data_IF_500268725215
#
_entry.id   IF_500268725215
#
_cell.length_a   1.000
_cell.length_b   1.000
_cell.length_c   1.000
_cell.angle_alpha   90.00
_cell.angle_beta   90.00
_cell.angle_gamma   90.00
#
_symmetry.space_group_name_H-M   'P 1'
#
loop_
_entity.id
_entity.type
_entity.pdbx_description
1 polymer ?
#
# COMPACT_ATOMS: atom_id res chain seq x y z
N UNK A 1 10.62 -15.57 -27.43
CA UNK A 1 9.82 -14.60 -27.58
C UNK A 1 10.95 -13.37 -28.50
N UNK A 2 12.22 -13.11 -28.81
CA UNK A 2 12.88 -11.59 -29.44
C UNK A 2 13.13 -12.95 -30.88
N UNK A 3 13.42 -13.98 -30.80
CA UNK A 3 13.87 -15.01 -31.33
C UNK A 3 12.80 -14.92 -32.52
N UNK A 4 11.60 -15.56 -32.25
CA UNK A 4 10.13 -15.76 -32.82
C UNK A 4 9.63 -14.99 -33.41
N UNK A 5 9.97 -13.53 -32.78
CA UNK A 5 9.52 -12.24 -33.85
C UNK A 5 10.36 -11.83 -34.87
N UNK A 6 11.74 -12.06 -35.12
CA UNK A 6 12.60 -12.28 -36.30
C UNK A 6 11.96 -13.24 -37.23
N UNK A 7 11.16 -14.78 -37.15
CA UNK A 7 10.95 -15.53 -37.87
C UNK A 7 9.55 -15.30 -38.55
N UNK A 8 8.67 -14.90 -37.68
CA UNK A 8 7.55 -14.99 -38.12
C UNK A 8 6.41 -13.55 -38.73
N UNK A 9 7.49 -12.79 -39.63
CA UNK A 9 7.02 -11.31 -39.84
C UNK A 9 5.61 -10.94 -39.47
N UNK A 10 4.84 -11.25 -38.37
CA UNK A 10 3.64 -10.99 -38.00
C UNK A 10 3.35 -9.61 -37.39
N UNK A 11 2.52 -8.57 -37.86
CA UNK A 11 2.36 -7.70 -37.50
C UNK A 11 1.18 -7.31 -36.58
N UNK A 12 1.32 -8.91 -35.67
CA UNK A 12 0.25 -8.88 -34.40
C UNK A 12 1.19 -8.65 -32.89
N UNK A 13 0.51 -7.54 -32.32
CA UNK A 13 1.27 -7.53 -30.59
C UNK A 13 1.02 -9.20 -30.37
N UNK A 14 1.95 -10.11 -29.91
CA UNK A 14 2.15 -11.37 -29.18
C UNK A 14 2.45 -11.01 -27.86
N UNK A 15 1.07 -10.90 -26.64
CA UNK A 15 1.19 -10.60 -25.52
C UNK A 15 1.38 -12.26 -24.77
N UNK A 16 2.28 -12.33 -24.19
CA UNK A 16 3.20 -13.72 -23.49
C UNK A 16 2.04 -13.25 -22.21
N UNK A 17 1.22 -13.91 -21.86
CA UNK A 17 0.72 -13.64 -20.29
C UNK A 17 1.04 -15.01 -19.40
N UNK A 18 2.04 -15.99 -19.77
CA UNK A 18 2.86 -16.67 -19.16
C UNK A 18 3.56 -16.44 -17.68
N UNK A 19 3.27 -16.74 -16.89
CA UNK A 19 4.03 -16.22 -15.66
C UNK A 19 5.23 -16.87 -15.70
N UNK A 20 6.48 -16.35 -16.32
CA UNK A 20 7.63 -17.06 -16.17
C UNK A 20 7.54 -17.93 -14.51
N UNK A 21 8.07 -19.22 -14.57
CA UNK A 21 8.47 -19.78 -13.36
C UNK A 21 9.79 -19.14 -12.72
N UNK A 22 9.92 -17.74 -12.60
CA UNK A 22 11.27 -17.58 -11.56
C UNK A 22 10.99 -16.89 -10.24
N UNK A 23 11.80 -17.89 -9.47
CA UNK A 23 11.21 -17.32 -8.19
C UNK A 23 11.33 -16.14 -7.97
N UNK A 24 10.32 -15.70 -6.91
CA UNK A 24 10.23 -14.19 -6.84
C UNK A 24 11.66 -13.93 -6.33
N UNK A 25 12.19 -12.76 -6.31
CA UNK A 25 13.51 -12.33 -5.81
C UNK A 25 14.87 -12.82 -6.08
N UNK A 26 14.96 -13.70 -7.35
CA UNK A 26 16.23 -14.31 -7.78
C UNK A 26 17.43 -13.20 -8.27
N UNK A 27 16.55 -12.45 -8.81
CA UNK A 27 16.99 -11.34 -9.90
C UNK A 27 16.71 -9.80 -9.37
N UNK A 28 16.69 -9.78 -8.25
CA UNK A 28 16.79 -8.33 -7.55
C UNK A 28 18.13 -7.59 -7.72
N UNK A 29 18.19 -6.59 -8.84
CA UNK A 29 19.62 -5.85 -9.05
C UNK A 29 20.23 -5.91 -7.32
N UNK A 30 21.40 -5.42 -6.83
CA UNK A 30 21.67 -4.98 -5.92
C UNK A 30 20.99 -3.35 -5.95
N UNK A 31 20.64 -3.28 -4.60
CA UNK A 31 20.12 -2.00 -4.40
C UNK A 31 21.49 -1.02 -4.74
N UNK A 32 20.72 0.12 -5.15
CA UNK A 32 21.55 1.61 -5.34
C UNK A 32 21.18 2.38 -4.51
N UNK A 33 22.42 2.65 -4.02
CA UNK A 33 21.95 3.90 -2.62
C UNK A 33 22.41 5.20 -3.78
N UNK A 34 21.12 5.65 -3.01
CA UNK A 34 21.28 7.39 -3.74
C UNK A 34 21.13 8.34 -2.69
N UNK A 35 22.12 8.18 -2.02
CA UNK A 35 21.82 9.40 -0.45
C UNK A 35 21.39 8.78 0.66
N UNK A 36 20.67 8.81 1.44
CA UNK A 36 20.87 8.34 2.80
C UNK A 36 19.45 7.64 2.78
N UNK A 37 18.94 7.27 1.76
CA UNK A 37 17.55 6.49 1.53
C UNK A 37 17.71 5.36 1.12
N UNK A 38 17.10 4.23 1.04
CA UNK A 38 17.24 3.23 0.14
C UNK A 38 15.59 2.13 0.36
N UNK A 39 15.32 1.73 -0.95
CA UNK A 39 14.19 0.92 -0.82
C UNK A 39 14.45 -0.63 -0.90
N UNK A 40 13.85 -1.35 0.04
CA UNK A 40 14.24 -2.81 0.38
C UNK A 40 12.64 -3.51 0.29
N UNK A 41 12.45 -4.45 -1.16
CA UNK A 41 11.83 -5.14 -1.46
C UNK A 41 11.72 -6.26 -0.59
N UNK A 42 10.41 -6.26 1.03
CA UNK A 42 10.30 -7.72 1.46
C UNK A 42 9.20 -8.36 1.09
N UNK A 43 8.76 -8.49 0.56
CA UNK A 43 7.48 -9.27 0.11
C UNK A 43 7.11 -8.89 -1.54
N UNK A 44 6.74 -9.94 -2.55
CA UNK A 44 5.91 -9.72 -4.13
C UNK A 44 4.19 -10.71 -3.64
N UNK A 45 3.40 -10.19 -4.59
CA UNK A 45 1.99 -10.64 -4.66
C UNK A 45 1.75 -9.79 -3.54
N UNK A 46 -0.17 -10.70 -3.88
CA UNK A 46 -1.06 -10.39 -2.70
C UNK A 46 -2.35 -11.44 -2.79
N UNK A 47 -2.20 -12.03 -1.54
CA UNK A 47 -3.55 -12.89 -1.20
C UNK A 47 -4.56 -12.46 -1.23
N UNK A 48 -5.18 -11.15 -0.60
CA UNK A 48 -6.21 -10.41 -0.59
C UNK A 48 -7.50 -10.62 -1.56
N UNK A 49 -7.16 -10.45 -3.01
CA UNK A 49 -7.87 -10.90 -3.95
C UNK A 49 -9.54 -10.16 -3.58
N UNK A 50 -9.15 -8.38 -3.58
CA UNK A 50 -9.85 -7.57 -3.52
C UNK A 50 -10.58 -7.68 -5.08
N UNK A 51 -11.72 -7.04 -5.11
CA UNK A 51 -13.07 -7.70 -6.18
C UNK A 51 -12.57 -6.57 -7.09
N UNK A 52 -11.69 -5.07 -7.10
CA UNK A 52 -11.38 -4.42 -8.06
C UNK A 52 -9.90 -4.57 -8.64
N UNK A 53 -8.79 -5.17 -7.48
CA UNK A 53 -7.24 -4.84 -7.61
C UNK A 53 -6.85 -6.11 -8.64
N UNK A 54 -5.80 -6.04 -9.57
CA UNK A 54 -5.40 -6.97 -10.56
C UNK A 54 -4.27 -7.68 -10.00
N UNK A 55 -3.98 -7.12 -8.94
CA UNK A 55 -2.14 -7.76 -8.59
C UNK A 55 -2.17 -9.02 -8.00
N UNK A 56 -3.52 -10.04 -7.44
CA UNK A 56 -3.11 -10.92 -7.47
C UNK A 56 -3.57 -11.94 -8.93
N UNK A 57 -3.48 -11.55 -9.83
CA UNK A 57 -3.46 -12.10 -11.44
C UNK A 57 -2.58 -11.60 -11.88
N UNK A 58 -1.80 -10.45 -11.36
CA UNK A 58 -0.40 -10.46 -12.69
C UNK A 58 0.98 -10.54 -11.77
N UNK A 59 0.78 -9.77 -10.22
CA UNK A 59 2.04 -10.80 -9.24
C UNK A 59 1.64 -12.27 -8.45
N UNK A 60 1.05 -12.84 -8.88
CA UNK A 60 0.68 -13.92 -8.11
C UNK A 60 0.24 -13.89 -6.47
N UNK A 61 0.81 -14.90 -5.92
CA UNK A 61 0.35 -15.01 -4.63
C UNK A 61 1.46 -14.39 -3.83
N UNK A 62 1.35 -14.01 -2.59
CA UNK A 62 2.17 -13.40 -1.09
C UNK A 62 3.28 -14.43 -1.16
N UNK A 63 4.58 -13.82 -1.18
CA UNK A 63 5.46 -14.47 -1.04
C UNK A 63 6.89 -13.35 0.07
N UNK A 64 6.78 -14.20 0.78
CA UNK A 64 7.98 -12.98 1.97
C UNK A 64 9.27 -13.92 1.26
N UNK A 65 10.25 -12.83 1.84
CA UNK A 65 11.23 -12.92 1.44
C UNK A 65 12.17 -13.27 3.30
N UNK A 66 13.29 -14.24 3.31
CA UNK A 66 13.32 -14.38 4.54
C UNK A 66 13.71 -13.74 5.07
N UNK A 67 14.06 -13.23 6.50
CA UNK A 67 14.32 -12.43 7.67
C UNK A 67 15.55 -11.76 7.66
N UNK A 68 16.40 -12.92 7.44
CA UNK A 68 17.67 -12.88 7.46
C UNK A 68 18.35 -12.22 5.79
N UNK A 69 17.89 -12.88 5.07
CA UNK A 69 17.87 -12.26 3.78
C UNK A 69 18.07 -10.79 3.56
N UNK A 70 16.41 -9.94 4.31
CA UNK A 70 16.43 -8.35 4.72
C UNK A 70 17.12 -8.03 5.70
N UNK A 71 17.51 -8.53 6.58
CA UNK A 71 18.16 -7.74 7.19
C UNK A 71 20.00 -7.66 7.21
N UNK A 72 20.19 -9.01 6.30
CA UNK A 72 21.69 -9.00 5.76
C UNK A 72 21.84 -7.76 4.51
N UNK A 73 20.85 -7.78 3.72
CA UNK A 73 20.55 -6.33 2.54
C UNK A 73 20.36 -4.85 3.33
N UNK A 74 19.47 -4.75 4.27
CA UNK A 74 19.94 -3.70 5.34
C UNK A 74 20.89 -3.33 5.97
N UNK A 75 21.59 -3.94 6.36
CA UNK A 75 23.20 -3.85 7.35
C UNK A 75 23.93 -3.47 5.64
N UNK A 76 23.90 -4.35 4.39
CA UNK A 76 25.23 -3.92 3.48
C UNK A 76 24.52 -2.69 2.98
N UNK A 77 23.16 -1.98 3.05
CA UNK A 77 22.99 -0.79 2.65
C UNK A 77 23.66 0.45 3.54
N UNK A 78 23.17 0.01 5.04
CA UNK A 78 24.00 0.84 6.26
C UNK A 78 25.65 1.02 6.12
N UNK A 79 25.79 0.11 5.98
CA UNK A 79 27.67 0.05 5.66
C UNK A 79 28.18 1.22 4.39
N UNK A 80 27.42 1.34 3.51
CA UNK A 80 27.27 2.26 2.31
C UNK A 80 26.41 3.59 2.78
N UNK A 81 26.04 4.17 4.10
CA UNK A 81 25.91 5.22 4.63
C UNK A 81 24.17 5.34 4.64
N UNK A 82 23.15 4.48 3.98
CA UNK A 82 21.78 4.56 3.96
C UNK A 82 21.74 4.68 5.75
N UNK A 83 20.53 5.75 6.13
CA UNK A 83 20.12 5.85 6.88
C UNK A 83 18.56 5.65 7.37
N UNK A 84 17.98 5.99 5.99
CA UNK A 84 16.37 5.45 5.94
C UNK A 84 15.99 4.11 4.53
N UNK A 85 15.68 3.36 5.80
CA UNK A 85 15.12 2.02 4.85
C UNK A 85 13.30 2.40 4.64
N UNK A 86 12.70 2.51 3.29
CA UNK A 86 11.94 1.72 2.54
C UNK A 86 11.48 0.58 2.55
N UNK A 87 10.93 -0.23 3.44
CA UNK A 87 10.25 -1.36 2.94
C UNK A 87 9.19 -1.57 2.01
N UNK A 88 9.04 -2.33 0.96
CA UNK A 88 8.33 -2.23 -0.19
C UNK A 88 7.86 -3.63 -0.29
N UNK A 89 6.87 -3.62 -0.66
CA UNK A 89 5.68 -4.72 -1.06
C UNK A 89 4.15 -4.75 -1.46
N UNK A 90 3.37 -5.50 -2.01
CA UNK A 90 1.89 -5.29 -2.90
C UNK A 90 1.28 -5.24 -1.26
N UNK A 91 1.54 -5.85 0.10
CA UNK A 91 0.83 -5.96 1.30
C UNK A 91 1.68 -6.23 2.56
N UNK A 92 2.62 -5.27 2.98
CA UNK A 92 3.60 -5.12 3.48
C UNK A 92 3.68 -6.24 4.85
N UNK A 93 2.65 -5.14 5.53
CA UNK A 93 1.67 -5.96 6.67
C UNK A 93 1.56 -7.53 7.04
N UNK A 94 1.13 -8.01 5.64
CA UNK A 94 1.12 -9.23 6.03
C UNK A 94 2.48 -10.27 5.99
N UNK A 95 3.84 -9.70 5.74
CA UNK A 95 4.92 -10.12 5.84
C UNK A 95 4.83 -11.32 6.27
N UNK A 96 5.97 -12.66 6.19
CA UNK A 96 5.63 -14.10 6.91
C UNK A 96 7.18 -14.59 6.41
N UNK A 97 8.22 -13.96 7.01
CA UNK A 97 9.58 -14.40 6.10
C UNK A 97 9.79 -15.47 7.00
N UNK A 98 10.69 -16.46 6.43
CA UNK A 98 11.26 -17.92 7.60
C UNK A 98 12.63 -17.08 8.14
N UNK A 99 12.46 -18.03 9.06
CA UNK A 99 13.65 -17.53 9.81
C UNK A 99 14.87 -18.47 9.88
N UNK A 100 16.03 -18.22 9.58
CA UNK A 100 16.95 -18.70 9.44
C UNK A 100 17.29 -20.49 10.09
N UNK A 101 16.70 -21.38 8.72
CA UNK A 101 16.70 -22.57 9.34
C UNK A 101 15.78 -23.51 10.27
N UNK A 102 15.17 -22.57 10.62
CA UNK A 102 13.92 -23.30 11.45
C UNK A 102 12.70 -23.18 11.23
N UNK A 103 11.45 -24.06 11.29
CA UNK A 103 10.83 -23.85 11.08
C UNK A 103 9.53 -22.36 11.42
N UNK A 104 10.30 -21.58 12.23
CA UNK A 104 9.83 -20.23 12.98
C UNK A 104 9.53 -18.97 11.69
N UNK A 105 8.87 -18.31 12.17
CA UNK A 105 8.42 -17.12 10.64
C UNK A 105 7.89 -15.89 11.51
N UNK A 106 8.81 -14.88 10.97
CA UNK A 106 8.60 -14.00 11.54
C UNK A 106 7.43 -12.83 10.42
N UNK A 107 7.13 -12.40 11.70
CA UNK A 107 5.95 -11.25 11.10
C UNK A 107 6.75 -9.90 11.06
N UNK A 108 5.81 -9.17 10.37
CA UNK A 108 5.85 -7.82 10.03
C UNK A 108 6.68 -7.16 11.67
N UNK A 109 5.25 -7.11 12.19
CA UNK A 109 6.25 -6.51 13.62
C UNK A 109 7.27 -7.08 14.19
N UNK A 110 7.66 -8.28 14.13
CA UNK A 110 9.23 -8.88 14.18
C UNK A 110 9.98 -8.33 13.43
N UNK A 111 9.88 -8.23 12.27
CA UNK A 111 10.79 -7.82 11.14
C UNK A 111 11.29 -5.92 11.41
N UNK A 112 10.26 -4.97 11.88
CA UNK A 112 10.48 -3.79 11.66
C UNK A 112 11.33 -3.62 13.50
N UNK A 113 11.04 -4.28 14.53
CA UNK A 113 11.79 -4.05 15.91
C UNK A 113 13.17 -4.85 14.96
N UNK A 114 13.35 -6.23 14.38
CA UNK A 114 15.48 -6.24 13.94
C UNK A 114 15.39 -5.30 13.08
N UNK A 115 15.05 -4.86 12.15
CA UNK A 115 15.43 -3.43 11.34
C UNK A 115 16.12 -2.61 11.97
N UNK A 116 14.87 -2.29 12.62
CA UNK A 116 15.39 -1.31 14.18
C UNK A 116 16.59 -1.70 15.09
N UNK A 117 16.88 -2.66 15.24
CA UNK A 117 18.04 -2.67 15.89
C UNK A 117 19.60 -2.84 15.05
N UNK A 118 19.61 -2.75 14.08
CA UNK A 118 20.58 -2.57 12.83
C UNK A 118 21.60 -1.29 13.35
N UNK A 119 22.21 -1.26 13.72
CA UNK A 119 23.56 -0.14 14.48
C UNK A 119 23.36 0.86 12.84
N UNK A 120 22.88 2.19 12.67
CA UNK A 120 22.75 2.92 11.98
C UNK A 120 21.54 3.04 11.16
N UNK A 121 20.70 2.11 11.52
CA UNK A 121 19.39 2.39 10.94
C UNK A 121 18.33 3.69 11.61
N UNK A 122 17.79 4.73 11.41
CA UNK A 122 17.42 6.00 12.08
C UNK A 122 16.10 6.17 11.98
N UNK A 123 15.83 5.54 10.74
CA UNK A 123 14.20 5.97 10.41
C UNK A 123 13.96 4.71 9.02
N UNK A 124 12.75 3.71 9.38
CA UNK A 124 11.82 3.00 8.94
C UNK A 124 10.89 3.63 8.36
N UNK A 125 10.34 3.48 7.08
CA UNK A 125 9.22 3.91 6.33
C UNK A 125 8.54 2.38 5.72
N UNK A 126 7.27 1.98 5.99
CA UNK A 126 7.07 1.34 4.87
C UNK A 126 5.63 1.57 4.01
N UNK A 127 5.49 0.58 3.10
CA UNK A 127 3.82 1.57 2.19
C UNK A 127 3.19 0.38 1.69
N UNK A 128 2.14 0.28 1.25
CA UNK A 128 0.72 -0.79 0.49
C UNK A 128 0.47 -1.88 2.02
N UNK A 129 -0.39 -1.43 2.89
CA UNK A 129 -0.21 -1.78 4.45
C UNK A 129 -2.41 -2.04 3.73
N UNK A 130 -2.43 -3.17 4.54
CA UNK A 130 -3.66 -3.28 4.02
C UNK A 130 -4.11 -3.79 6.05
N UNK A 131 -5.85 -2.60 6.23
CA UNK A 131 -6.24 -2.69 7.33
C UNK A 131 -6.04 -4.13 8.19
N UNK A 132 -6.38 -5.14 7.76
CA UNK A 132 -6.78 -6.46 8.33
C UNK A 132 -5.58 -7.06 9.20
N UNK A 133 -4.20 -6.58 8.14
CA UNK A 133 -3.21 -7.15 8.94
C UNK A 133 -2.46 -5.91 10.36
N UNK A 134 -3.42 -5.06 10.55
CA UNK A 134 -2.83 -4.66 11.22
C UNK A 134 -3.14 -5.17 13.01
N UNK A 135 -2.27 -5.83 13.44
CA UNK A 135 -2.41 -6.61 14.65
C UNK A 135 -2.25 -5.97 15.98
N UNK A 136 -2.41 -6.32 16.85
CA UNK A 136 -1.98 -5.52 18.26
C UNK A 136 -0.69 -5.39 18.49
N UNK A 137 0.19 -6.36 17.87
CA UNK A 137 1.59 -6.30 18.33
C UNK A 137 1.79 -5.35 17.55
N UNK A 138 1.60 -5.26 16.26
CA UNK A 138 2.08 -4.44 15.08
C UNK A 138 1.63 -2.60 15.46
N UNK A 139 1.11 -2.56 16.04
CA UNK A 139 0.27 -1.41 17.08
C UNK A 139 1.21 -1.04 18.09
N UNK A 140 2.08 -2.02 19.07
CA UNK A 140 2.62 -2.14 20.62
C UNK A 140 3.92 -1.61 19.94
N UNK A 141 4.53 -2.22 18.22
CA UNK A 141 5.76 -1.68 17.72
C UNK A 141 6.10 0.02 17.45
N UNK A 142 4.76 0.08 16.89
CA UNK A 142 4.75 1.90 16.96
C UNK A 142 4.87 2.26 18.09
N UNK A 143 4.41 1.62 19.36
CA UNK A 143 4.97 2.54 20.71
C UNK A 143 6.21 2.19 20.97
N UNK A 144 6.81 1.27 20.83
CA UNK A 144 8.47 0.95 21.02
C UNK A 144 9.55 1.46 20.08
N UNK A 145 8.86 1.35 19.19
CA UNK A 145 10.15 1.38 17.61
C UNK A 145 10.50 3.07 17.78
N UNK A 146 11.14 3.95 17.91
CA UNK A 146 11.01 5.12 17.39
C UNK A 146 11.56 5.45 16.02
N UNK A 147 12.11 4.16 15.58
CA UNK A 147 12.89 4.80 13.79
C UNK A 147 11.77 4.51 12.97
N UNK A 148 10.64 3.80 13.81
CA UNK A 148 9.39 4.15 12.92
C UNK A 148 8.48 5.44 12.47
N UNK A 149 8.31 6.23 11.43
CA UNK A 149 8.24 7.58 10.85
C UNK A 149 6.89 7.38 11.35
N UNK A 150 6.97 9.23 11.88
CA UNK A 150 4.64 9.23 12.19
C UNK A 150 4.26 9.54 10.82
N UNK A 151 4.39 8.91 9.85
CA UNK A 151 3.43 8.56 9.02
C UNK A 151 3.44 7.44 8.44
N UNK A 152 2.00 7.09 8.77
CA UNK A 152 1.23 5.70 8.04
C UNK A 152 0.34 5.62 6.54
N UNK A 153 0.82 4.89 5.94
CA UNK A 153 -0.10 5.12 4.31
C UNK A 153 -1.38 3.67 4.65
N UNK A 154 -2.51 3.98 5.02
CA UNK A 154 -3.54 2.67 5.36
C UNK A 154 -4.68 2.82 4.52
N UNK A 155 -4.61 2.64 3.27
CA UNK A 155 -5.73 2.59 2.34
C UNK A 155 -7.10 1.96 2.89
N UNK A 156 -8.32 2.68 3.35
CA UNK A 156 -9.51 1.95 3.82
C UNK A 156 -10.38 2.11 2.40
N UNK A 157 -10.12 2.30 1.18
CA UNK A 157 -10.99 2.40 0.17
C UNK A 157 -12.40 2.76 0.18
N UNK A 158 -13.15 2.89 0.60
CA UNK A 158 -14.39 2.97 0.99
C UNK A 158 -15.08 3.72 3.08
N UNK A 159 -16.07 3.94 3.08
CA UNK A 159 -16.49 4.39 4.10
C UNK A 159 -17.44 3.40 4.37
N UNK A 160 -18.24 3.10 3.32
CA UNK A 160 -19.56 1.89 3.64
C UNK A 160 -19.24 0.79 3.95
N UNK A 161 -20.03 -0.11 4.91
CA UNK A 161 -19.71 -1.54 4.53
C UNK A 161 -19.63 -2.21 3.48
N UNK A 162 -21.08 -1.85 3.00
CA UNK A 162 -21.88 -2.30 1.78
C UNK A 162 -20.51 -2.29 0.83
N UNK A 163 -20.17 -1.39 0.20
CA UNK A 163 -19.32 -1.23 -0.43
C UNK A 163 -17.66 -1.98 -0.14
N UNK A 164 -17.24 -2.02 0.91
CA UNK A 164 -16.42 -2.38 1.68
C UNK A 164 -16.61 -3.72 1.79
N UNK A 165 -17.91 -4.53 1.56
CA UNK A 165 -17.84 -5.97 1.43
C UNK A 165 -18.23 -6.16 -0.20
N UNK A 166 -18.42 -5.37 -0.54
CA UNK A 166 -18.55 -5.41 -2.63
C UNK A 166 -17.04 -5.82 -3.25
N UNK A 167 -16.56 -4.90 -2.52
CA UNK A 167 -15.12 -4.54 -2.62
C UNK A 167 -14.10 -5.96 -2.18
N UNK A 168 -14.49 -6.40 -0.90
CA UNK A 168 -14.09 -7.89 -0.56
C UNK A 168 -12.66 -7.31 0.43
N UNK A 169 -12.71 -6.02 1.09
CA UNK A 169 -11.82 -5.66 2.15
C UNK A 169 -12.09 -6.35 3.73
N UNK A 170 -13.01 -7.06 3.88
CA UNK A 170 -12.75 -7.92 5.02
C UNK A 170 -13.05 -7.35 6.15
N UNK A 171 -13.22 -5.92 6.70
CA UNK A 171 -13.05 -4.99 7.29
C UNK A 171 -14.48 -4.30 7.23
N UNK A 172 -14.83 -3.89 8.27
CA UNK A 172 -15.81 -2.86 8.15
C UNK A 172 -15.28 -1.21 8.80
N UNK A 173 -15.96 0.14 7.99
CA UNK A 173 -15.71 1.41 8.20
C UNK A 173 -15.32 1.34 10.29
N UNK A 174 -15.88 0.70 10.95
CA UNK A 174 -15.57 0.88 12.80
C UNK A 174 -14.37 -0.04 12.88
N UNK A 175 -14.43 -1.02 12.35
CA UNK A 175 -13.09 -1.73 12.85
C UNK A 175 -11.68 -1.22 12.19
N UNK A 176 -11.76 -0.43 10.66
CA UNK A 176 -10.90 0.24 10.39
C UNK A 176 -10.26 1.43 11.65
N UNK A 177 -11.92 2.08 11.64
CA UNK A 177 -11.82 3.53 13.29
C UNK A 177 -11.16 3.11 14.16
N UNK A 178 -11.09 2.00 14.75
CA UNK A 178 -10.98 1.63 15.78
C UNK A 178 -9.13 1.05 15.83
N UNK A 179 -8.70 0.89 14.30
CA UNK A 179 -7.56 0.62 14.20
C UNK A 179 -6.71 1.88 14.40
N UNK A 180 -7.05 2.80 13.68
CA UNK A 180 -6.62 4.23 13.87
C UNK A 180 -6.55 5.22 15.41
N UNK A 181 -7.73 5.03 16.11
CA UNK A 181 -7.91 5.21 17.70
C UNK A 181 -7.01 4.48 18.20
N UNK A 182 -6.57 3.70 17.75
CA UNK A 182 -5.82 2.91 18.88
C UNK A 182 -4.04 3.05 18.79
N UNK A 183 -3.79 3.65 17.36
CA UNK A 183 -2.86 4.06 16.58
C UNK A 183 -2.53 4.99 17.10
N UNK A 184 -3.54 6.03 17.46
CA UNK A 184 -3.26 7.96 17.78
C UNK A 184 -3.45 7.92 19.57
N UNK A 185 -3.53 6.45 20.07
CA UNK A 185 -3.63 6.93 21.84
C UNK A 185 -1.68 5.83 22.18
N UNK A 186 -0.75 5.45 21.07
CA UNK A 186 0.64 5.27 21.27
C UNK A 186 1.14 6.55 20.52
N UNK A 187 0.80 6.99 19.35
CA UNK A 187 1.44 7.95 18.76
C UNK A 187 0.35 8.98 18.15
N UNK A 188 -0.07 10.01 18.83
CA UNK A 188 -0.61 11.34 19.02
C UNK A 188 -0.07 12.03 17.75
N UNK A 189 0.77 12.42 17.66
CA UNK A 189 0.97 12.88 16.15
C UNK A 189 1.35 11.93 14.71
N UNK A 190 0.98 10.94 14.53
CA UNK A 190 1.03 9.97 13.56
C UNK A 190 -0.14 11.21 12.36
N UNK A 191 0.25 10.85 11.38
CA UNK A 191 -0.14 12.12 10.21
C UNK A 191 -0.27 10.20 9.70
N UNK A 192 -1.45 10.13 9.15
CA UNK A 192 -2.40 9.60 8.38
C UNK A 192 -2.71 9.72 6.65
N UNK A 193 -2.34 8.91 5.70
CA UNK A 193 -3.10 8.66 4.69
C UNK A 193 -3.90 7.58 4.15
N UNK A 194 -4.47 7.37 3.35
CA UNK A 194 -5.46 6.72 2.22
C UNK A 194 -5.59 7.58 0.81
N UNK A 195 -6.14 5.41 0.84
CA UNK A 195 -6.67 5.73 -0.96
C UNK A 195 -8.06 5.86 -0.94
N UNK A 196 -9.09 6.66 -1.69
CA UNK A 196 -10.25 6.34 -1.87
C UNK A 196 -10.88 6.04 -3.62
N UNK A 197 -11.61 4.73 -3.27
CA UNK A 197 -12.88 4.81 -4.58
C UNK A 197 -13.71 5.28 -4.26
N UNK A 198 -14.57 6.37 -5.48
CA UNK A 198 -15.47 6.73 -5.51
C UNK A 198 -16.47 5.81 -6.86
N UNK A 199 -17.46 6.67 -7.01
CA UNK A 199 -18.51 5.27 -8.13
C UNK A 199 -17.98 3.92 -7.75
N UNK A 200 -17.94 3.18 -7.15
CA UNK A 200 -17.83 1.67 -7.01
C UNK A 200 -19.11 1.29 -7.81
N UNK A 201 -19.51 -0.06 -8.96
CA UNK A 201 -20.24 -0.34 -8.90
C UNK A 201 -21.69 -0.44 -7.76
N UNK A 202 -22.68 0.33 -8.18
CA UNK A 202 -23.87 0.14 -6.86
C UNK A 202 -23.68 0.95 -5.97
N UNK A 203 -22.90 1.81 -5.93
CA UNK A 203 -22.74 3.14 -5.06
C UNK A 203 -23.61 4.06 -4.66
N UNK A 204 -24.09 4.33 -3.86
CA UNK A 204 -25.37 5.11 -3.72
C UNK A 204 -24.93 5.98 -3.12
N UNK A 205 -26.24 7.42 -3.44
CA UNK A 205 -25.63 8.73 -2.26
C UNK A 205 -25.13 8.39 -0.80
N UNK A 206 -26.29 7.63 -0.15
CA UNK A 206 -26.01 6.87 1.51
C UNK A 206 -25.20 6.57 1.42
N UNK A 207 -23.83 5.48 0.70
CA UNK A 207 -23.25 5.01 0.51
C UNK A 207 -21.68 5.96 -0.04
N UNK A 208 -22.26 6.96 -0.78
CA UNK A 208 -20.31 8.34 -0.84
C UNK A 208 -20.81 9.43 0.71
N UNK A 209 -22.35 9.29 1.21
CA UNK A 209 -22.04 10.19 2.78
C UNK A 209 -21.59 9.53 3.67
N UNK A 210 -21.69 8.33 3.88
CA UNK A 210 -20.99 7.39 4.60
C UNK A 210 -19.45 7.14 4.17
N UNK A 211 -18.95 7.48 3.17
CA UNK A 211 -17.61 7.92 3.15
C UNK A 211 -17.06 8.94 3.26
N UNK A 212 -17.82 9.87 3.28
CA UNK A 212 -17.75 11.56 3.60
C UNK A 212 -17.80 11.67 5.06
N UNK A 213 -18.33 11.19 5.39
CA UNK A 213 -18.71 11.04 7.16
C UNK A 213 -17.64 10.15 7.85
N UNK A 214 -16.64 9.31 7.22
CA UNK A 214 -15.38 8.56 7.69
C UNK A 214 -13.94 9.37 7.54
N UNK A 215 -13.96 10.40 6.33
CA UNK A 215 -12.94 11.10 6.14
C UNK A 215 -13.26 12.07 7.09
N UNK A 216 -14.35 12.83 7.26
CA UNK A 216 -14.37 14.20 8.58
C UNK A 216 -13.97 12.87 10.03
N UNK A 217 -14.09 12.16 10.15
CA UNK A 217 -14.34 11.34 11.21
C UNK A 217 -12.45 11.09 11.76
N UNK A 218 -12.54 10.82 10.76
CA UNK A 218 -10.63 10.38 11.08
C UNK A 218 -10.07 11.71 11.26
N UNK A 219 -10.08 12.56 9.98
CA UNK A 219 -9.29 13.09 9.60
C UNK A 219 -8.10 13.35 9.23
N UNK A 220 -7.95 12.47 7.78
CA UNK A 220 -6.80 11.89 7.22
C UNK A 220 -5.70 13.30 6.69
N UNK A 221 -4.42 13.30 7.20
CA UNK A 221 -3.64 14.26 6.78
C UNK A 221 -3.04 14.32 4.95
N UNK A 222 -3.30 13.13 4.23
CA UNK A 222 -3.12 13.15 2.81
C UNK A 222 -4.18 12.31 2.42
N UNK A 223 -4.81 11.97 1.10
CA UNK A 223 -5.36 11.33 0.63
C UNK A 223 -5.32 11.01 -0.95
N UNK A 224 -5.10 10.20 -1.62
CA UNK A 224 -5.39 9.54 -2.89
C UNK A 224 -7.02 9.22 -3.28
N UNK A 225 -7.24 10.25 -4.59
CA UNK A 225 -8.90 9.49 -4.35
C UNK A 225 -8.91 9.28 -5.97
N UNK A 226 -9.59 8.32 -6.64
CA UNK A 226 -9.82 7.83 -7.66
C UNK A 226 -10.91 7.11 -8.07
N UNK A 227 -11.99 8.25 -9.22
CA UNK A 227 -13.33 7.33 -9.85
C UNK A 227 -12.54 5.87 -10.06
N UNK A 228 -13.68 4.76 -9.78
CA UNK A 228 -13.57 3.59 -10.17
C UNK A 228 -13.65 3.47 -11.46
N UNK A 229 -12.54 2.52 -11.73
CA UNK A 229 -12.04 2.20 -13.03
C UNK A 229 -12.16 0.49 -13.30
N UNK A 230 -12.92 -0.19 -14.32
CA UNK A 230 -12.94 -1.68 -14.25
C UNK A 230 -11.53 -1.94 -14.94
N UNK A 231 -10.87 -2.86 -13.98
CA UNK A 231 -9.71 -3.95 -14.58
C UNK A 231 -9.68 -5.40 -15.26
N UNK A 232 -9.99 -5.46 -16.44
CA UNK A 232 -9.92 -6.53 -17.12
C UNK A 232 -9.38 -7.85 -16.31
N UNK A 233 -10.41 -8.81 -16.26
CA UNK A 233 -10.23 -10.37 -15.41
C UNK A 233 -10.36 -10.12 -13.76
N UNK A 234 -10.62 -8.69 -13.31
CA UNK A 234 -11.37 -8.48 -11.74
C UNK A 234 -12.66 -8.64 -11.81
N UNK A 235 -13.12 -9.50 -10.58
CA UNK A 235 -14.63 -9.49 -10.43
C UNK A 235 -15.45 -8.40 -10.05
N UNK A 236 -14.94 -7.03 -10.21
CA UNK A 236 -15.72 -6.37 -10.10
C UNK A 236 -15.87 -5.50 -11.57
N UNK A 237 -14.97 -6.31 -12.49
CA UNK A 237 -15.31 -5.30 -13.99
C UNK A 237 -16.63 -5.85 -14.67
N UNK A 238 -16.92 -6.97 -13.85
CA UNK A 238 -18.40 -7.73 -14.51
C UNK A 238 -19.76 -7.36 -13.44
N UNK A 239 -19.06 -6.72 -12.50
CA UNK A 239 -20.76 -5.55 -11.46
C UNK A 239 -21.55 -4.45 -13.30
N UNK A 240 -22.85 -4.82 -12.93
CA UNK A 240 -23.41 -3.52 -13.06
C UNK A 240 -23.28 -2.58 -12.74
N UNK A 241 -22.65 -1.24 -13.60
CA UNK A 241 -22.56 0.18 -13.22
C UNK A 241 -23.05 1.21 -13.96
N UNK A 242 -24.47 1.45 -13.33
CA UNK A 242 -25.44 2.37 -14.15
C UNK A 242 -25.17 3.69 -13.50
N UNK A 243 -24.22 3.97 -12.80
CA UNK A 243 -23.91 5.56 -12.10
C UNK A 243 -23.42 6.46 -13.40
N UNK A 244 -23.80 7.05 -13.54
CA UNK A 244 -23.52 7.99 -14.68
C UNK A 244 -22.06 8.69 -14.23
N UNK A 245 -20.82 8.90 -15.36
CA UNK A 245 -19.79 9.59 -15.29
C UNK A 245 -19.53 10.70 -14.67
N UNK A 246 -20.37 11.23 -14.96
CA UNK A 246 -20.82 12.68 -14.75
C UNK A 246 -20.96 12.83 -12.80
N UNK A 247 -21.81 11.98 -12.56
CA UNK A 247 -22.40 11.72 -11.06
C UNK A 247 -20.79 11.37 -10.19
N UNK A 248 -20.03 10.32 -10.49
CA UNK A 248 -19.27 9.75 -9.94
C UNK A 248 -17.39 11.25 -10.36
N UNK A 249 -17.67 11.91 -11.14
CA UNK A 249 -16.69 13.19 -11.19
C UNK A 249 -17.21 13.95 -10.26
N UNK A 250 -18.44 14.04 -10.15
CA UNK A 250 -19.18 15.32 -9.21
C UNK A 250 -18.60 14.65 -7.75
N UNK A 251 -18.51 13.38 -7.42
CA UNK A 251 -18.23 12.96 -6.34
C UNK A 251 -16.60 12.78 -5.77
N UNK A 252 -15.86 12.67 -6.64
CA UNK A 252 -14.37 12.72 -7.18
C UNK A 252 -13.87 14.01 -7.16
N UNK A 253 -14.43 15.43 -6.76
CA UNK A 253 -14.56 16.73 -6.64
C UNK A 253 -15.14 17.27 -5.52
N UNK A 254 -15.90 16.40 -5.22
CA UNK A 254 -16.22 16.92 -3.49
C UNK A 254 -15.58 16.33 -2.38
N UNK A 255 -14.99 14.98 -3.06
CA UNK A 255 -14.42 14.57 -2.03
C UNK A 255 -12.69 15.53 -2.03
N UNK A 256 -12.03 15.43 -3.35
CA UNK A 256 -11.19 16.13 -3.32
C UNK A 256 -11.08 17.84 -2.92
N UNK A 257 -11.87 18.54 -2.93
CA UNK A 257 -12.83 19.59 -1.99
C UNK A 257 -12.00 19.40 -0.83
N UNK A 258 -12.92 18.50 -0.29
CA UNK A 258 -12.60 18.49 1.40
C UNK A 258 -11.53 17.82 1.75
N UNK A 259 -10.81 17.21 0.94
CA UNK A 259 -9.27 16.89 1.52
C UNK A 259 -8.30 17.98 1.51
N UNK A 260 -8.22 19.07 0.03
CA UNK A 260 -7.45 20.14 0.08
C UNK A 260 -7.97 20.88 1.02
N UNK A 261 -9.06 21.26 1.95
CA UNK A 261 -9.26 22.34 2.97
C UNK A 261 -8.64 21.94 4.42
N UNK A 262 -8.65 20.30 4.68
CA UNK A 262 -8.24 19.93 5.32
C UNK A 262 -6.07 20.04 5.72
N UNK A 263 -5.68 19.97 3.80
CA UNK A 263 -3.86 20.29 3.62
C UNK A 263 -3.95 21.58 3.77
N UNK A 264 -4.44 23.16 3.20
CA UNK A 264 -4.04 23.86 3.43
C UNK A 264 -3.95 24.81 5.06
N UNK A 265 -4.26 23.65 6.21
CA UNK A 265 -3.56 24.53 7.21
C UNK A 265 -2.68 23.51 7.94
N UNK A 266 -2.21 22.58 7.33
CA UNK A 266 -1.28 21.52 7.04
C UNK A 266 -0.10 22.50 5.89
N UNK A 267 0.41 23.79 6.03
CA UNK A 267 1.26 24.56 5.21
C UNK A 267 3.09 23.43 5.47
N UNK A 268 3.15 21.94 4.96
CA UNK A 268 3.86 21.06 5.33
C UNK A 268 4.81 21.42 3.68
N UNK A 269 6.18 21.76 3.69
CA UNK A 269 6.69 22.00 2.98
C UNK A 269 7.03 20.82 1.90
N UNK A 270 6.64 19.63 2.46
CA UNK A 270 6.48 18.71 1.09
C UNK A 270 6.06 18.69 0.20
N UNK A 271 4.64 19.59 0.52
CA UNK A 271 3.59 19.35 -0.62
C UNK A 271 4.19 20.33 -2.23
N UNK A 272 4.85 21.47 -1.67
CA UNK A 272 5.37 22.45 -3.14
C UNK A 272 6.48 21.38 -4.02
N UNK A 273 7.26 20.18 -2.79
CA UNK A 273 8.39 19.60 -4.08
C UNK A 273 7.41 18.62 -5.00
N UNK A 274 6.42 18.24 -4.82
CA UNK A 274 5.85 17.03 -5.25
C UNK A 274 5.10 18.27 -6.96
N UNK A 275 4.53 19.11 -6.45
CA UNK A 275 4.20 20.21 -7.46
C UNK A 275 4.91 20.52 -8.30
N UNK A 276 6.31 21.35 -7.81
CA UNK A 276 7.15 21.23 -8.82
C UNK A 276 8.03 20.41 -9.60
N UNK A 277 7.58 18.97 -9.20
CA UNK A 277 8.25 17.76 -9.97
C UNK A 277 7.49 17.03 -10.98
N UNK A 278 6.09 18.01 -10.99
CA UNK A 278 5.27 18.05 -12.08
C UNK A 278 4.83 18.62 -13.37
N UNK A 279 5.85 19.66 -12.79
CA UNK A 279 5.53 21.07 -13.63
C UNK A 279 6.73 20.80 -14.47
N UNK A 280 7.77 20.00 -15.22
CA UNK A 280 8.56 19.81 -15.88
C UNK A 280 8.48 18.31 -16.16
#
# INVERSE_FOLDING_TARGET
MLSDLQRERRQTPQVDISFPEIEKFDHLPPARVEGASAFVSIMEGCSKYCSYCVVPYTRGEEVSRPLDDVLTEVAGLVTQGVKEITLLGQNVNAYRGAMGGTSEVADFALLLEYVAELPGVERIRYTTSHPNEFTQRLIDVYARVPQLVNHLHLPVQHGSDRILMAMKRGYTAMEYKNIVRRLRAVRPDLSLSSDFIVGFPGETTADFDKLMKLIEDIGFDASFSFVFSARPGTPAANLADDTPQEVKLKRLQHLQARSEEHTSELQSPMYLVCRLLLEK
#
